data_IF_044717764143
#
_entry.id   IF_044717764143
#
_cell.length_a   1.000
_cell.length_b   1.000
_cell.length_c   1.000
_cell.angle_alpha   90.00
_cell.angle_beta   90.00
_cell.angle_gamma   90.00
#
_symmetry.space_group_name_H-M   'P 1'
#
loop_
_entity.id
_entity.type
_entity.pdbx_description
1 polymer ?
#
# COMPACT_ATOMS: atom_id res chain seq x y z
N UNK A 1 -6.90 9.97 -42.20
CA UNK A 1 -5.89 10.57 -40.96
C UNK A 1 -6.32 10.53 -39.76
N UNK A 2 -5.77 9.39 -38.95
CA UNK A 2 -6.54 8.08 -37.75
C UNK A 2 -6.21 9.67 -36.44
N UNK A 3 -7.35 8.70 -35.70
CA UNK A 3 -7.90 9.80 -34.35
C UNK A 3 -7.14 9.12 -33.14
N UNK A 4 -6.33 10.87 -33.36
CA UNK A 4 -5.30 11.03 -31.94
C UNK A 4 -5.95 11.56 -30.41
N UNK A 5 -6.86 11.46 -30.20
CA UNK A 5 -7.56 11.60 -29.04
C UNK A 5 -7.42 11.35 -28.02
N UNK A 6 -6.01 11.97 -27.30
CA UNK A 6 -5.46 10.77 -26.36
C UNK A 6 -6.53 11.31 -25.23
N UNK A 7 -6.45 9.60 -24.85
CA UNK A 7 -6.95 9.36 -23.29
C UNK A 7 -6.87 10.48 -22.54
N UNK A 8 -7.53 11.15 -21.82
CA UNK A 8 -6.90 12.20 -20.71
C UNK A 8 -7.69 11.17 -19.94
N UNK A 9 -6.39 10.09 -18.96
CA UNK A 9 -7.30 9.58 -17.79
C UNK A 9 -6.99 10.99 -16.66
N UNK A 10 -7.86 11.51 -16.65
CA UNK A 10 -9.03 12.44 -15.86
C UNK A 10 -8.96 11.50 -14.44
N UNK A 11 -7.95 11.68 -13.93
CA UNK A 11 -8.57 11.05 -12.33
C UNK A 11 -9.67 11.38 -12.03
N UNK A 12 -10.83 10.77 -11.92
CA UNK A 12 -11.99 10.46 -11.65
C UNK A 12 -12.28 10.45 -10.77
N UNK A 13 -12.60 11.58 -9.96
CA UNK A 13 -12.44 11.83 -8.42
C UNK A 13 -14.36 11.79 -8.39
N UNK A 14 -14.37 10.38 -8.04
CA UNK A 14 -16.05 10.34 -7.54
C UNK A 14 -15.88 10.76 -6.05
N UNK A 15 -17.32 11.71 -5.66
CA UNK A 15 -17.12 11.80 -4.37
C UNK A 15 -17.72 11.30 -3.69
N UNK A 16 -17.36 10.92 -2.00
CA UNK A 16 -18.30 10.46 -1.20
C UNK A 16 -18.22 10.97 0.24
N UNK A 17 -19.60 11.41 0.67
CA UNK A 17 -20.16 11.97 1.53
C UNK A 17 -20.05 10.77 2.73
N UNK A 18 -19.62 11.30 3.94
CA UNK A 18 -19.57 10.68 5.54
C UNK A 18 -20.01 11.49 6.39
N UNK A 19 -20.84 11.05 6.96
CA UNK A 19 -21.01 12.03 8.88
C UNK A 19 -20.46 10.95 9.35
N UNK A 20 -19.35 11.97 9.83
CA UNK A 20 -18.59 11.28 11.76
C UNK A 20 -19.01 11.88 12.25
N UNK A 21 -19.51 11.70 14.14
CA UNK A 21 -19.19 11.99 15.19
C UNK A 21 -18.20 13.41 15.26
N UNK A 22 -18.85 14.46 16.16
CA UNK A 22 -17.87 14.94 16.37
C UNK A 22 -16.69 15.10 17.13
N UNK A 23 -16.68 14.18 17.81
CA UNK A 23 -14.90 13.86 18.48
C UNK A 23 -14.01 13.19 17.21
N UNK A 24 -14.56 12.28 16.11
CA UNK A 24 -13.83 11.87 14.77
C UNK A 24 -14.01 13.06 14.04
N UNK A 25 -14.85 14.12 13.77
CA UNK A 25 -14.34 15.80 12.83
C UNK A 25 -13.49 16.19 13.49
N UNK A 26 -13.32 16.55 14.83
CA UNK A 26 -12.21 17.31 15.77
C UNK A 26 -10.61 16.51 15.17
N UNK A 27 -10.82 15.34 15.66
CA UNK A 27 -9.80 14.61 15.39
C UNK A 27 -9.21 14.81 13.91
N UNK A 28 -10.26 14.42 12.76
CA UNK A 28 -9.76 14.36 11.26
C UNK A 28 -9.10 16.14 11.03
N UNK A 29 -9.99 16.74 11.97
CA UNK A 29 -9.47 18.34 11.55
C UNK A 29 -8.03 18.89 12.02
N UNK A 30 -7.67 17.99 13.52
CA UNK A 30 -6.31 18.23 14.19
C UNK A 30 -5.34 17.68 13.02
N UNK A 31 -5.62 16.34 12.48
CA UNK A 31 -4.54 15.57 11.50
C UNK A 31 -4.87 16.49 10.09
N UNK A 32 -5.74 17.51 9.40
CA UNK A 32 -5.66 18.01 8.15
C UNK A 32 -4.49 19.74 8.55
N UNK A 33 -4.80 20.34 9.84
CA UNK A 33 -4.14 21.36 10.43
C UNK A 33 -2.83 20.69 10.85
N UNK A 34 -2.13 19.87 11.61
CA UNK A 34 -0.93 19.31 11.76
C UNK A 34 0.32 18.79 11.46
N UNK A 35 -0.28 17.94 10.19
CA UNK A 35 0.21 16.89 9.06
C UNK A 35 0.12 17.39 8.13
N UNK A 36 0.10 18.70 7.69
CA UNK A 36 0.12 19.11 6.26
C UNK A 36 -0.88 18.52 5.34
N UNK A 37 -1.82 18.38 5.65
CA UNK A 37 -2.95 17.09 4.78
C UNK A 37 -3.44 18.66 4.15
N UNK A 38 -3.61 19.26 3.09
CA UNK A 38 -5.04 20.05 2.49
C UNK A 38 -6.15 20.22 2.59
N UNK A 39 -6.80 18.54 3.07
CA UNK A 39 -8.23 18.57 3.18
C UNK A 39 -8.73 17.25 3.91
N UNK A 40 -9.64 17.46 4.93
CA UNK A 40 -10.14 16.42 5.43
C UNK A 40 -10.66 14.62 4.50
N UNK A 41 -10.87 15.24 3.39
CA UNK A 41 -11.24 14.06 2.38
C UNK A 41 -9.66 13.73 1.70
N UNK A 42 -8.40 14.54 1.90
CA UNK A 42 -7.18 14.00 1.66
C UNK A 42 -6.85 12.71 2.09
N UNK A 43 -7.20 13.44 4.08
CA UNK A 43 -6.76 12.47 5.10
C UNK A 43 -7.47 11.21 5.08
N UNK A 44 -8.44 11.11 4.89
CA UNK A 44 -9.39 9.99 4.53
C UNK A 44 -8.96 8.94 3.70
N UNK A 45 -8.81 9.44 2.60
CA UNK A 45 -8.25 8.67 1.18
C UNK A 45 -6.91 8.30 1.61
N UNK A 46 -5.86 8.95 2.00
CA UNK A 46 -4.74 8.09 2.98
C UNK A 46 -4.82 7.58 4.14
N UNK A 47 -5.86 7.36 4.78
CA UNK A 47 -6.42 6.73 5.57
C UNK A 47 -6.69 5.14 5.11
N UNK A 48 -7.68 5.16 4.20
CA UNK A 48 -8.01 4.20 3.54
C UNK A 48 -7.15 3.31 2.69
N UNK A 49 -6.37 3.87 2.21
CA UNK A 49 -4.74 3.32 1.88
C UNK A 49 -3.72 2.23 2.52
N UNK A 50 -3.73 3.30 3.80
CA UNK A 50 -2.81 2.18 4.75
C UNK A 50 -4.01 1.44 5.19
N UNK A 51 -4.99 1.42 5.04
CA UNK A 51 -5.67 -0.08 5.81
C UNK A 51 -5.84 -0.56 4.23
N UNK A 52 -5.67 -0.34 3.30
CA UNK A 52 -5.46 -1.63 2.02
C UNK A 52 -4.12 -2.30 2.33
N UNK A 53 -2.68 -1.58 2.70
CA UNK A 53 -1.63 -1.89 2.33
C UNK A 53 -1.79 -3.05 4.28
N UNK A 54 -2.32 -2.62 4.90
CA UNK A 54 -2.47 -3.77 6.01
C UNK A 54 -3.54 -4.42 5.63
N UNK A 55 -4.27 -4.84 5.21
CA UNK A 55 -4.86 -6.04 4.64
C UNK A 55 -4.63 -6.87 3.68
N UNK A 56 -3.62 -6.03 3.05
CA UNK A 56 -2.65 -7.02 1.93
C UNK A 56 -1.42 -7.69 3.01
N UNK A 57 -1.03 -6.64 3.93
CA UNK A 57 0.15 -7.21 4.55
C UNK A 57 -0.58 -8.41 5.37
N UNK A 58 -1.60 -8.01 5.95
CA UNK A 58 -2.40 -9.63 6.81
C UNK A 58 -2.51 -10.41 5.85
N UNK A 59 -2.64 -10.72 4.25
CA UNK A 59 -2.91 -11.69 3.40
C UNK A 59 -1.78 -12.33 3.25
N UNK A 60 -0.73 -11.77 3.76
CA UNK A 60 0.57 -12.20 3.17
C UNK A 60 1.53 -13.03 4.61
N UNK A 61 1.01 -12.44 5.18
CA UNK A 61 1.63 -13.03 6.53
C UNK A 61 0.48 -14.39 6.52
N UNK A 62 -0.62 -15.08 6.48
CA UNK A 62 -1.94 -15.73 6.61
C UNK A 62 -1.43 -16.69 5.61
N UNK A 63 -1.12 -16.32 4.24
CA UNK A 63 0.09 -17.00 3.54
C UNK A 63 0.86 -17.81 3.85
N UNK A 64 1.85 -16.93 4.28
CA UNK A 64 3.48 -17.65 4.91
C UNK A 64 2.95 -18.38 6.13
N UNK A 65 1.99 -18.01 7.18
CA UNK A 65 1.75 -19.34 7.51
C UNK A 65 0.84 -20.38 7.70
N UNK A 66 0.43 -20.50 6.57
CA UNK A 66 -0.15 -21.91 6.41
C UNK A 66 1.12 -22.38 5.11
N UNK A 67 2.22 -21.73 4.50
CA UNK A 67 2.95 -22.38 3.49
C UNK A 67 3.57 -23.59 4.30
N UNK A 68 4.45 -24.23 3.59
CA UNK A 68 5.14 -25.83 4.12
C UNK A 68 6.70 -25.17 4.54
N UNK A 69 6.78 -25.56 6.17
CA UNK A 69 7.57 -24.89 6.70
C UNK A 69 9.11 -25.25 5.87
N UNK A 70 10.02 -24.12 5.78
CA UNK A 70 11.43 -24.21 5.41
C UNK A 70 12.74 -24.94 6.71
N UNK A 71 13.66 -25.50 5.97
CA UNK A 71 14.79 -25.42 6.99
C UNK A 71 14.74 -23.80 7.53
N UNK A 72 15.72 -24.05 8.31
CA UNK A 72 16.32 -22.79 9.56
C UNK A 72 17.18 -21.84 8.28
N UNK A 73 16.64 -20.56 8.11
CA UNK A 73 17.57 -19.54 7.16
C UNK A 73 18.71 -19.22 7.95
N UNK A 74 19.30 -20.03 7.89
CA UNK A 74 20.95 -20.06 8.59
C UNK A 74 21.95 -19.20 7.45
N UNK A 75 22.91 -18.74 8.34
CA UNK A 75 24.40 -18.75 7.19
C UNK A 75 24.53 -18.80 6.12
N UNK A 76 24.35 -20.55 5.94
CA UNK A 76 24.86 -21.53 5.03
C UNK A 76 23.50 -21.22 3.75
N UNK A 77 22.09 -20.88 4.37
CA UNK A 77 20.75 -20.74 3.53
C UNK A 77 21.20 -19.18 2.66
N UNK A 78 21.67 -18.28 3.37
CA UNK A 78 22.08 -16.97 2.67
C UNK A 78 23.13 -16.99 2.24
N UNK A 79 24.37 -17.50 2.39
CA UNK A 79 25.34 -17.62 1.33
C UNK A 79 25.45 -18.87 -0.20
N UNK A 80 24.36 -19.90 0.17
CA UNK A 80 23.91 -20.23 -1.30
C UNK A 80 23.07 -19.44 -2.21
N UNK A 81 21.87 -18.84 -0.92
CA UNK A 81 21.01 -17.51 -1.93
C UNK A 81 21.73 -16.64 -2.79
N UNK A 82 22.47 -16.55 -2.34
CA UNK A 82 23.70 -15.25 -2.77
C UNK A 82 24.11 -15.57 -4.23
N UNK A 83 24.77 -17.08 -4.06
CA UNK A 83 25.61 -17.50 -4.80
C UNK A 83 24.69 -18.06 -6.30
N UNK A 84 23.45 -18.39 -5.87
CA UNK A 84 22.30 -18.52 -6.84
C UNK A 84 21.76 -17.34 -7.39
N UNK A 85 21.34 -16.17 -6.90
CA UNK A 85 21.16 -14.82 -7.52
C UNK A 85 22.18 -14.35 -8.27
N UNK A 86 23.47 -14.31 -7.76
CA UNK A 86 24.78 -13.76 -8.83
C UNK A 86 25.02 -14.77 -10.14
N UNK A 87 24.61 -16.05 -9.87
CA UNK A 87 25.08 -16.78 -11.13
C UNK A 87 23.91 -16.79 -12.58
N UNK A 88 22.42 -16.36 -11.70
CA UNK A 88 21.67 -15.77 -12.42
C UNK A 88 21.50 -14.92 -13.46
N UNK A 89 22.06 -13.46 -12.23
CA UNK A 89 22.57 -12.21 -13.20
C UNK A 89 23.79 -12.12 -14.31
N UNK A 90 24.56 -13.50 -14.16
CA UNK A 90 25.80 -13.70 -15.18
C UNK A 90 25.58 -14.02 -16.26
N UNK A 91 23.99 -14.46 -16.46
CA UNK A 91 23.97 -14.99 -18.12
C UNK A 91 22.89 -13.97 -18.52
#
# INVERSE_FOLDING_TARGET
MPNFAIIAMGIHMTTMNISLPDHLKSFVDEQVAGRGYGTSSEYIRELIRRDQDRLILRGLLIDGASSVQSDPADGRYFTELRDRVRRRHSK
#
